data_IF_664067517721
#
_entry.id   IF_664067517721
#
_cell.length_a   1.000
_cell.length_b   1.000
_cell.length_c   1.000
_cell.angle_alpha   90.00
_cell.angle_beta   90.00
_cell.angle_gamma   90.00
#
_symmetry.space_group_name_H-M   'P 1'
#
loop_
_entity.id
_entity.type
_entity.pdbx_description
1 polymer ?
#
# COMPACT_ATOMS: atom_id res chain seq x y z
N UNK A 1 63.08 -24.07 43.18
CA UNK A 1 62.52 -23.62 44.60
C UNK A 1 62.63 -22.81 44.87
N UNK A 2 61.81 -21.44 44.59
CA UNK A 2 61.50 -20.67 45.57
C UNK A 2 59.92 -20.01 45.88
N UNK A 3 59.39 -20.18 46.90
CA UNK A 3 57.73 -20.03 47.05
C UNK A 3 57.68 -18.81 47.51
N UNK A 4 57.17 -18.55 46.90
CA UNK A 4 56.31 -16.90 46.83
C UNK A 4 55.20 -16.72 48.05
N UNK A 5 55.23 -16.62 49.55
CA UNK A 5 53.88 -16.28 50.19
C UNK A 5 53.24 -14.62 50.05
N UNK A 6 51.81 -14.87 49.63
CA UNK A 6 51.07 -14.40 49.63
C UNK A 6 50.63 -13.68 50.32
N UNK A 7 50.21 -12.26 51.10
CA UNK A 7 50.10 -11.68 52.24
C UNK A 7 48.14 -11.03 51.79
N UNK A 8 47.30 -11.72 52.47
CA UNK A 8 45.78 -10.75 52.63
C UNK A 8 45.89 -9.87 53.14
N UNK A 9 44.97 -9.24 53.27
CA UNK A 9 45.06 -7.67 53.90
C UNK A 9 43.40 -7.67 53.83
N UNK A 10 42.97 -7.80 54.38
CA UNK A 10 41.80 -7.53 54.90
C UNK A 10 41.14 -6.25 55.66
N UNK A 11 40.53 -5.34 54.56
CA UNK A 11 40.16 -4.08 55.07
C UNK A 11 38.45 -3.78 54.96
N UNK A 12 38.32 -4.23 56.58
CA UNK A 12 36.52 -4.07 57.11
C UNK A 12 36.79 -2.41 56.60
N UNK A 13 35.36 -2.19 55.91
CA UNK A 13 34.66 -0.97 55.45
C UNK A 13 33.41 -1.03 56.46
N UNK A 14 33.35 -0.02 57.28
CA UNK A 14 31.83 0.17 57.83
C UNK A 14 31.69 1.15 57.19
N UNK A 15 30.24 0.39 56.68
CA UNK A 15 28.57 1.34 55.98
C UNK A 15 28.07 1.83 56.80
N UNK A 16 27.99 3.19 57.12
CA UNK A 16 26.81 3.56 57.78
C UNK A 16 25.70 3.62 56.55
N UNK A 17 24.52 3.21 57.01
CA UNK A 17 23.27 3.48 56.47
C UNK A 17 22.48 4.64 56.39
N UNK A 18 22.34 5.08 55.27
CA UNK A 18 21.34 6.58 55.12
C UNK A 18 20.37 6.11 54.53
N UNK A 19 19.06 5.87 54.93
CA UNK A 19 17.76 5.62 54.21
C UNK A 19 17.53 6.77 53.54
N UNK A 20 17.76 7.22 52.02
CA UNK A 20 16.68 7.77 51.87
C UNK A 20 15.41 7.17 51.33
N UNK A 21 14.06 8.27 51.43
CA UNK A 21 12.91 7.41 51.04
C UNK A 21 12.80 7.48 49.14
N UNK A 22 12.47 6.46 49.04
CA UNK A 22 12.15 6.28 47.49
C UNK A 22 11.53 7.24 47.39
N UNK A 23 11.51 7.80 46.10
CA UNK A 23 10.66 8.39 45.76
C UNK A 23 9.84 7.68 45.00
N UNK A 24 8.61 7.52 44.82
CA UNK A 24 7.44 6.76 43.80
C UNK A 24 7.67 7.81 43.12
N UNK A 25 7.30 7.39 41.87
CA UNK A 25 6.70 7.94 40.52
C UNK A 25 6.98 8.29 39.39
N UNK A 26 8.08 6.86 39.07
CA UNK A 26 8.28 6.07 37.85
C UNK A 26 7.19 5.80 37.31
N UNK A 27 6.60 6.35 36.16
CA UNK A 27 5.39 5.31 35.73
C UNK A 27 5.61 3.81 35.29
N UNK A 28 4.36 3.14 35.81
CA UNK A 28 4.71 1.72 35.43
C UNK A 28 5.10 1.81 33.89
N UNK A 29 5.60 1.40 33.09
CA UNK A 29 5.58 0.88 31.63
C UNK A 29 4.54 0.13 31.54
N UNK A 30 3.53 0.34 31.12
CA UNK A 30 2.47 0.20 30.71
C UNK A 30 2.72 -0.59 29.59
N UNK A 31 2.32 -2.11 29.65
CA UNK A 31 3.04 -2.93 28.46
C UNK A 31 1.86 -2.16 26.91
N UNK A 32 3.43 -1.16 26.27
CA UNK A 32 2.54 -0.80 24.83
C UNK A 32 2.66 -2.16 24.08
N UNK A 33 0.76 -1.88 23.54
CA UNK A 33 0.70 -2.83 22.78
C UNK A 33 1.22 -2.53 21.12
N UNK A 34 1.52 -3.34 20.60
CA UNK A 34 2.30 -2.95 19.43
C UNK A 34 1.36 -3.57 18.30
N UNK A 35 0.76 -3.08 16.90
CA UNK A 35 -0.21 -3.55 16.24
C UNK A 35 0.91 -4.16 15.14
N UNK A 36 1.16 -4.86 14.63
CA UNK A 36 1.56 -5.21 12.88
C UNK A 36 0.96 -5.39 12.15
N UNK A 37 1.03 -3.87 11.70
CA UNK A 37 0.25 -3.74 9.64
C UNK A 37 1.24 -4.20 8.61
N UNK A 38 0.95 -4.66 8.05
CA UNK A 38 1.64 -5.24 6.71
C UNK A 38 0.74 -5.31 5.09
N UNK A 39 1.11 -5.16 4.81
CA UNK A 39 0.71 -5.52 2.96
C UNK A 39 0.72 -4.46 1.91
N UNK A 40 0.08 -4.03 1.34
CA UNK A 40 -0.04 -3.42 0.51
C UNK A 40 0.90 -2.08 0.21
N UNK A 41 1.40 -1.85 -0.73
CA UNK A 41 2.37 -0.66 -0.90
C UNK A 41 1.88 0.51 -1.26
N UNK A 42 0.56 0.34 -2.18
CA UNK A 42 -0.38 1.07 -2.15
C UNK A 42 -1.14 1.67 -0.76
N UNK A 43 -0.90 1.73 -0.06
CA UNK A 43 -1.93 1.73 1.27
C UNK A 43 -0.76 2.20 2.52
N UNK A 44 0.30 2.29 1.99
CA UNK A 44 1.48 2.32 2.92
C UNK A 44 1.77 3.59 3.50
N UNK A 45 1.77 4.94 2.52
CA UNK A 45 1.14 6.03 2.76
C UNK A 45 0.50 6.55 4.11
N UNK A 46 -0.98 6.02 3.71
CA UNK A 46 -2.31 6.32 4.46
C UNK A 46 -2.27 5.87 5.76
N UNK A 47 -1.44 4.26 5.65
CA UNK A 47 -1.59 3.28 7.00
C UNK A 47 -0.46 4.00 7.60
N UNK A 48 0.85 4.56 7.50
CA UNK A 48 1.93 5.40 8.16
C UNK A 48 1.03 6.70 8.72
N UNK A 49 0.39 7.65 8.23
CA UNK A 49 -0.61 8.62 8.59
C UNK A 49 -1.62 8.33 9.63
N UNK A 50 -1.96 7.45 9.41
CA UNK A 50 -3.18 7.09 10.29
C UNK A 50 -2.17 6.32 11.59
N UNK A 51 -1.43 5.76 11.69
CA UNK A 51 -0.34 5.19 12.92
C UNK A 51 -0.34 6.85 13.49
N UNK A 52 0.18 7.62 12.37
CA UNK A 52 1.48 8.65 13.60
C UNK A 52 -0.05 9.44 14.07
N UNK A 53 -1.67 9.46 13.55
CA UNK A 53 -2.28 10.66 14.01
C UNK A 53 -2.89 9.42 15.10
N UNK A 54 -3.60 8.49 15.15
CA UNK A 54 -3.74 7.51 16.10
C UNK A 54 -2.89 7.28 17.62
N UNK A 55 -1.41 7.56 17.36
CA UNK A 55 -0.15 7.62 18.58
C UNK A 55 -0.93 8.74 19.49
N UNK A 56 -1.54 9.62 19.05
CA UNK A 56 -1.80 11.27 19.83
C UNK A 56 -3.42 10.64 20.36
N UNK A 57 -4.05 9.64 19.62
CA UNK A 57 -5.44 9.30 19.78
C UNK A 57 -5.37 8.51 21.23
N UNK A 58 -4.35 7.45 21.44
CA UNK A 58 -4.40 6.22 22.27
C UNK A 58 -2.46 5.82 22.22
N UNK A 59 -1.87 6.85 23.15
CA UNK A 59 -0.17 6.17 23.08
C UNK A 59 -0.11 5.33 23.52
N UNK A 60 -0.21 4.30 24.23
CA UNK A 60 -0.14 2.82 24.12
C UNK A 60 -0.54 1.90 23.50
N UNK A 61 -0.45 2.49 22.75
CA UNK A 61 -0.60 1.68 21.08
C UNK A 61 -0.26 2.31 20.10
N UNK A 62 0.87 1.17 19.66
CA UNK A 62 1.87 1.68 18.24
C UNK A 62 1.33 0.97 17.32
N UNK A 63 1.82 0.81 15.96
CA UNK A 63 1.47 0.66 14.96
C UNK A 63 2.01 0.85 14.00
N UNK A 64 2.94 -0.67 13.68
CA UNK A 64 4.24 -0.62 12.76
C UNK A 64 4.17 -1.09 11.46
N UNK A 65 4.20 -0.35 10.90
CA UNK A 65 3.46 -0.75 9.03
C UNK A 65 4.23 -0.51 7.97
N UNK A 66 4.43 -1.92 7.75
CA UNK A 66 5.60 -2.35 6.54
C UNK A 66 4.71 -2.53 5.10
N UNK A 67 4.83 -2.18 4.52
CA UNK A 67 4.92 -2.53 2.74
C UNK A 67 5.46 -4.19 2.73
N UNK A 68 5.63 -4.62 1.32
CA UNK A 68 5.58 -5.55 0.12
C UNK A 68 4.69 -6.53 -0.14
N UNK A 69 3.41 -5.59 -0.87
CA UNK A 69 2.59 -6.07 -1.14
C UNK A 69 1.36 -6.54 -1.15
N UNK A 70 0.37 -6.87 -1.55
CA UNK A 70 -1.34 -7.45 -0.74
C UNK A 70 -0.52 -8.64 -0.72
N UNK A 71 -0.28 -9.52 -1.25
CA UNK A 71 0.25 -10.90 -1.67
C UNK A 71 0.63 -11.16 -0.04
N UNK A 72 1.69 -10.57 -0.09
CA UNK A 72 2.60 -10.63 1.39
C UNK A 72 2.01 -10.79 2.62
N UNK A 73 0.98 -8.98 2.47
CA UNK A 73 0.03 -9.04 3.76
C UNK A 73 -0.85 -10.23 4.60
N UNK A 74 -1.51 -10.56 3.20
CA UNK A 74 -2.01 -12.22 3.38
C UNK A 74 -1.65 -12.66 3.76
N UNK A 75 -0.66 -13.67 3.39
CA UNK A 75 0.20 -14.11 3.50
C UNK A 75 0.88 -14.28 4.69
N UNK A 76 1.22 -13.09 5.60
CA UNK A 76 1.73 -13.15 6.84
C UNK A 76 0.51 -13.05 7.99
N UNK A 77 -0.67 -12.41 7.85
CA UNK A 77 -2.02 -12.51 8.19
C UNK A 77 -2.55 -14.44 8.37
N UNK A 78 -2.34 -14.88 7.14
CA UNK A 78 -2.65 -16.25 7.37
C UNK A 78 -1.55 -17.17 7.83
N UNK A 79 -0.84 -16.84 8.22
CA UNK A 79 0.25 -17.88 9.56
C UNK A 79 0.16 -17.34 10.55
N UNK A 80 -0.67 -16.16 11.38
CA UNK A 80 -0.34 -15.22 12.14
C UNK A 80 0.95 -14.58 13.18
N UNK A 81 1.49 -14.18 11.99
CA UNK A 81 2.38 -13.15 11.85
C UNK A 81 2.33 -11.22 12.03
N UNK A 82 1.35 -11.30 11.43
CA UNK A 82 0.48 -9.82 11.60
C UNK A 82 -1.22 -9.38 11.98
N UNK A 83 -1.56 -8.33 12.80
CA UNK A 83 -2.40 -8.18 13.06
C UNK A 83 -3.69 -7.77 11.85
N UNK A 84 -3.25 -6.96 11.20
CA UNK A 84 -3.80 -6.13 10.26
C UNK A 84 -2.63 -6.38 8.85
N UNK A 85 -3.76 -7.48 7.69
CA UNK A 85 -3.01 -7.41 6.19
C UNK A 85 -3.66 -5.94 5.55
N UNK A 86 -2.94 -5.19 5.05
CA UNK A 86 -3.30 -4.52 3.82
C UNK A 86 -3.35 -4.86 2.47
N UNK A 87 -4.76 -4.77 1.64
CA UNK A 87 -4.85 -5.00 0.65
C UNK A 87 -5.44 -3.95 -0.18
N UNK A 88 -4.44 -4.12 -1.75
CA UNK A 88 -5.82 -3.34 -2.82
C UNK A 88 -6.18 -4.09 -3.83
N UNK A 89 -6.29 -5.37 -3.37
CA UNK A 89 -7.11 -6.39 -3.79
C UNK A 89 -7.88 -6.99 -3.25
N UNK A 90 -9.24 -8.04 -3.69
CA UNK A 90 -9.55 -9.28 -2.83
C UNK A 90 -9.00 -9.86 -2.92
N UNK A 91 -9.12 -10.90 -1.41
CA UNK A 91 -8.33 -12.02 -1.11
C UNK A 91 -8.65 -13.18 -1.97
N UNK A 92 -7.79 -14.15 -2.54
CA UNK A 92 -8.06 -15.20 -3.23
C UNK A 92 -8.20 -16.71 -2.60
N UNK A 93 -9.37 -16.75 -3.78
CA UNK A 93 -9.80 -18.24 -3.38
C UNK A 93 -8.70 -19.66 -2.76
N UNK A 94 -7.71 -19.43 -3.11
CA UNK A 94 -6.50 -20.15 -2.51
C UNK A 94 -5.83 -19.65 -1.37
N UNK A 95 -6.02 -18.84 -1.05
CA UNK A 95 -5.41 -17.85 0.21
C UNK A 95 -6.67 -17.81 0.75
N UNK A 96 -7.90 -18.06 0.88
CA UNK A 96 -8.84 -17.99 1.55
C UNK A 96 -9.55 -19.53 2.19
N UNK A 97 -8.61 -20.64 1.13
CA UNK A 97 -8.37 -22.40 1.39
C UNK A 97 -7.39 -22.20 2.40
N UNK A 98 -6.41 -21.38 2.04
CA UNK A 98 -5.17 -21.89 3.04
C UNK A 98 -5.54 -20.96 4.95
N UNK A 99 -6.12 -20.12 4.52
CA UNK A 99 -6.56 -19.42 5.86
C UNK A 99 -7.42 -20.78 6.73
N UNK A 100 -8.31 -21.23 5.83
CA UNK A 100 -9.26 -22.59 6.98
C UNK A 100 -8.47 -23.60 7.28
N UNK A 101 -7.09 -24.17 6.32
CA UNK A 101 -6.23 -25.09 7.22
C UNK A 101 -5.27 -24.37 8.00
N UNK A 102 -5.24 -23.24 8.09
CA UNK A 102 -4.58 -22.54 9.50
C UNK A 102 -5.54 -22.58 10.75
N UNK A 103 -6.53 -22.37 10.71
CA UNK A 103 -7.50 -22.06 10.72
C UNK A 103 -8.11 -20.88 11.33
N UNK A 104 -7.79 -20.03 10.78
CA UNK A 104 -7.91 -18.42 10.25
C UNK A 104 -8.96 -18.08 9.70
N UNK A 105 -9.99 -17.08 9.84
CA UNK A 105 -10.88 -16.83 9.51
C UNK A 105 -10.82 -15.06 9.14
N UNK A 106 -9.99 -15.23 7.75
CA UNK A 106 -9.88 -13.34 7.49
C UNK A 106 -11.53 -12.66 7.43
N UNK A 107 -11.56 -11.43 8.04
CA UNK A 107 -12.90 -10.54 8.17
C UNK A 107 -12.24 -9.11 6.95
N UNK A 108 -12.81 -9.00 6.06
CA UNK A 108 -12.44 -7.71 4.96
C UNK A 108 -13.21 -6.57 5.91
N UNK A 109 -12.24 -5.55 5.84
CA UNK A 109 -12.67 -4.35 6.16
C UNK A 109 -12.45 -3.04 5.09
N UNK A 110 -13.32 -2.45 3.99
CA UNK A 110 -13.28 -1.58 2.86
C UNK A 110 -12.82 -0.58 3.93
N UNK A 111 -12.03 0.53 3.60
CA UNK A 111 -11.16 1.63 4.88
C UNK A 111 -11.29 2.58 3.75
N UNK A 112 -11.48 2.30 1.97
CA UNK A 112 -11.36 3.61 1.13
C UNK A 112 -11.84 3.16 -0.39
N UNK A 113 -11.12 3.71 -1.69
CA UNK A 113 -11.17 3.75 -2.79
C UNK A 113 -10.29 4.02 -3.26
N UNK A 114 -9.32 3.29 -4.51
CA UNK A 114 -8.16 4.15 -4.71
C UNK A 114 -8.82 3.96 -6.71
N UNK A 115 -8.63 5.26 -7.26
CA UNK A 115 -8.43 5.09 -9.07
C UNK A 115 -7.09 4.61 -9.36
N UNK A 116 -6.90 3.33 -9.86
CA UNK A 116 -5.52 2.92 -10.71
C UNK A 116 -5.47 4.02 -11.59
N UNK A 117 -4.61 4.84 -11.06
CA UNK A 117 -4.21 5.89 -12.29
C UNK A 117 -3.55 5.21 -13.64
N UNK A 118 -3.05 5.51 -14.63
CA UNK A 118 -2.29 5.62 -15.52
C UNK A 118 -1.38 6.70 -15.75
N UNK A 119 0.10 6.38 -15.69
CA UNK A 119 0.90 7.30 -15.36
C UNK A 119 1.43 7.34 -17.02
N UNK A 120 1.99 8.36 -17.12
CA UNK A 120 3.08 8.76 -18.44
C UNK A 120 3.82 9.78 -18.19
N UNK A 121 4.92 10.14 -19.10
CA UNK A 121 6.06 10.88 -18.85
C UNK A 121 5.17 12.45 -19.25
N UNK A 122 5.82 13.49 -18.80
CA UNK A 122 4.55 14.70 -18.76
C UNK A 122 4.69 15.60 -20.03
N UNK A 123 5.84 15.01 -21.02
CA UNK A 123 5.45 15.51 -22.45
C UNK A 123 5.22 14.75 -23.71
N UNK A 124 4.01 13.79 -22.80
CA UNK A 124 3.52 12.52 -24.05
C UNK A 124 1.92 13.06 -24.55
N UNK A 125 1.72 13.07 -25.08
CA UNK A 125 0.66 13.62 -25.82
C UNK A 125 -0.63 12.88 -25.84
N UNK A 126 -0.70 11.81 -25.46
CA UNK A 126 -1.70 10.87 -24.95
C UNK A 126 -2.42 11.49 -24.20
N UNK A 127 -3.58 12.02 -24.52
CA UNK A 127 -5.03 12.74 -23.41
C UNK A 127 -5.77 11.61 -22.94
N UNK A 128 -6.11 10.49 -23.52
CA UNK A 128 -7.08 9.44 -23.70
C UNK A 128 -6.38 8.08 -23.53
N UNK A 129 -6.85 7.26 -22.73
CA UNK A 129 -6.37 5.31 -23.37
C UNK A 129 -7.59 4.81 -22.86
N UNK A 130 -8.29 3.80 -23.86
CA UNK A 130 -9.05 2.86 -23.70
C UNK A 130 -8.96 1.50 -22.85
N UNK A 131 -9.32 0.84 -22.20
CA UNK A 131 -9.35 -0.06 -21.37
C UNK A 131 -8.43 -1.18 -22.51
N UNK A 132 -9.14 -1.47 -23.62
CA UNK A 132 -8.45 -2.21 -24.64
C UNK A 132 -7.34 -1.86 -25.26
N UNK A 133 -6.62 -0.58 -25.17
CA UNK A 133 -5.57 -0.02 -25.55
C UNK A 133 -4.76 -0.52 -24.65
N UNK A 134 -4.79 -0.45 -23.04
CA UNK A 134 -4.12 -0.53 -21.81
C UNK A 134 -3.95 -2.60 -21.95
N UNK A 135 -4.94 -3.25 -22.75
CA UNK A 135 -4.79 -4.40 -22.66
C UNK A 135 -3.73 -5.15 -24.11
N UNK A 136 -3.90 -4.07 -24.72
CA UNK A 136 -2.80 -4.48 -26.01
C UNK A 136 -1.52 -4.10 -25.97
N UNK A 137 -0.97 -3.09 -24.70
CA UNK A 137 0.14 -2.80 -24.11
C UNK A 137 0.39 -3.75 -23.13
N UNK A 138 -0.29 -4.28 -22.70
CA UNK A 138 0.30 -5.19 -21.15
C UNK A 138 0.19 -6.21 -21.63
N UNK A 139 -0.79 -7.03 -22.58
CA UNK A 139 -1.72 -8.50 -22.05
C UNK A 139 -0.37 -9.09 -23.04
N UNK A 140 -0.37 -10.61 -22.70
CA UNK A 140 0.50 -11.66 -24.27
C UNK A 140 -0.43 -11.62 -25.07
N UNK A 141 -0.32 -11.04 -26.12
CA UNK A 141 -0.77 -11.49 -27.90
C UNK A 141 -1.24 -10.08 -28.05
N UNK A 142 -1.23 -9.03 -27.37
CA UNK A 142 -1.56 -7.66 -26.94
C UNK A 142 -0.64 -7.18 -28.59
N UNK A 143 -1.02 -6.07 -29.36
CA UNK A 143 -0.72 -5.70 -30.55
C UNK A 143 -0.16 -4.24 -30.34
N UNK A 144 -0.31 -3.81 -29.10
CA UNK A 144 0.75 -2.23 -29.04
C UNK A 144 2.00 -2.53 -28.16
N UNK A 145 3.14 -2.58 -29.21
CA UNK A 145 4.66 -2.55 -28.59
C UNK A 145 5.28 -1.09 -28.83
N UNK A 146 4.64 -0.37 -29.87
CA UNK A 146 5.07 0.84 -30.35
C UNK A 146 4.68 1.96 -29.64
N UNK A 147 5.00 3.07 -29.86
CA UNK A 147 3.93 4.24 -29.62
C UNK A 147 2.83 4.82 -31.07
N UNK A 148 3.62 4.30 -32.27
CA UNK A 148 3.30 4.36 -33.07
C UNK A 148 2.11 3.06 -33.61
N UNK A 149 2.04 2.26 -32.98
CA UNK A 149 0.94 1.47 -33.12
C UNK A 149 -0.38 1.93 -32.52
N UNK A 150 0.02 3.34 -31.63
CA UNK A 150 -1.62 3.67 -30.83
C UNK A 150 -1.46 5.35 -31.74
N UNK A 151 -0.91 5.65 -32.77
CA UNK A 151 -1.04 6.44 -33.54
C UNK A 151 -0.20 7.58 -32.95
N UNK A 152 0.56 7.19 -32.32
CA UNK A 152 1.19 8.66 -31.31
C UNK A 152 3.13 8.53 -31.05
N UNK A 153 3.26 10.00 -31.86
CA UNK A 153 4.45 10.11 -32.04
C UNK A 153 5.03 10.73 -30.82
N UNK A 154 5.87 10.15 -29.89
CA UNK A 154 6.65 10.75 -28.82
C UNK A 154 7.70 11.52 -28.53
N UNK A 155 7.88 12.70 -28.09
CA UNK A 155 8.72 13.33 -28.15
C UNK A 155 9.64 12.43 -27.03
N UNK A 156 11.19 12.80 -27.24
CA UNK A 156 12.20 12.57 -25.95
C UNK A 156 12.40 11.14 -26.47
N UNK A 157 11.70 9.89 -27.12
CA UNK A 157 11.90 8.77 -27.08
C UNK A 157 13.32 8.42 -28.46
N UNK A 158 13.98 7.86 -27.35
CA UNK A 158 15.17 7.70 -28.29
C UNK A 158 14.72 5.89 -29.35
N UNK A 159 14.26 5.23 -29.00
CA UNK A 159 13.21 4.49 -29.67
C UNK A 159 11.50 4.62 -29.85
N UNK A 160 10.87 4.33 -30.77
CA UNK A 160 9.66 4.33 -30.61
C UNK A 160 8.73 2.85 -29.70
N UNK A 161 9.77 2.23 -29.07
CA UNK A 161 9.12 1.62 -28.40
C UNK A 161 8.34 1.41 -26.61
N UNK A 162 7.67 1.18 -26.40
CA UNK A 162 7.05 1.28 -24.88
C UNK A 162 7.45 0.97 -24.21
N UNK A 163 8.30 1.62 -23.67
CA UNK A 163 8.49 1.07 -22.19
C UNK A 163 7.40 0.76 -21.16
N UNK A 164 7.32 -0.73 -20.94
CA UNK A 164 6.30 -0.77 -19.93
C UNK A 164 6.37 -1.17 -18.32
N UNK A 165 5.92 -0.40 -17.69
CA UNK A 165 6.07 -0.29 -16.20
C UNK A 165 5.01 -0.77 -15.66
N UNK A 166 5.54 -2.36 -14.83
CA UNK A 166 4.25 -2.95 -13.86
C UNK A 166 5.19 -2.72 -12.51
N UNK A 167 4.03 -4.00 -11.93
CA UNK A 167 4.43 -4.29 -10.49
C UNK A 167 5.05 -5.87 -10.20
N UNK A 168 5.68 -5.89 -9.25
CA UNK A 168 5.72 -7.15 -8.59
C UNK A 168 4.93 -7.96 -8.50
N UNK A 169 4.40 -9.27 -8.89
CA UNK A 169 3.31 -10.63 -8.70
C UNK A 169 2.59 -10.80 -7.69
N UNK A 170 3.63 -10.05 -6.37
CA UNK A 170 3.01 -10.36 -5.20
C UNK A 170 2.16 -8.98 -4.92
N UNK A 171 2.42 -7.72 -5.67
CA UNK A 171 1.33 -6.56 -5.36
C UNK A 171 0.00 -7.05 -5.85
N UNK A 172 -1.19 -6.29 -4.99
CA UNK A 172 -2.22 -6.18 -5.45
C UNK A 172 -2.70 -5.33 -6.60
N UNK A 173 -1.74 -4.40 -7.20
CA UNK A 173 -2.18 -3.67 -8.18
C UNK A 173 -1.49 -4.26 -9.08
N UNK A 174 -0.57 -5.17 -9.00
CA UNK A 174 -0.18 -5.83 -10.33
C UNK A 174 -1.72 -6.84 -10.28
N UNK A 175 -2.11 -7.69 -9.25
CA UNK A 175 -2.80 -8.57 -9.58
C UNK A 175 -4.47 -7.86 -9.37
N UNK A 176 -4.83 -6.99 -9.68
CA UNK A 176 -6.08 -5.90 -10.03
C UNK A 176 -5.97 -5.28 -11.57
N UNK A 177 -5.14 -4.69 -11.56
CA UNK A 177 -4.53 -4.51 -13.35
C UNK A 177 -4.83 -5.66 -14.21
N UNK A 178 -4.40 -6.84 -13.80
CA UNK A 178 -4.56 -8.42 -14.19
C UNK A 178 -5.91 -8.53 -14.55
N UNK A 179 -6.91 -8.39 -13.71
CA UNK A 179 -7.79 -8.58 -13.68
C UNK A 179 -8.75 -7.86 -14.39
N UNK A 180 -9.05 -6.47 -14.53
CA UNK A 180 -9.66 -5.54 -14.88
C UNK A 180 -9.39 -4.92 -16.38
N UNK A 181 -8.32 -5.24 -16.65
CA UNK A 181 -7.74 -4.66 -17.96
C UNK A 181 -7.32 -5.77 -19.18
N UNK A 182 -6.42 -6.70 -18.32
CA UNK A 182 -6.10 -8.00 -19.11
C UNK A 182 -7.22 -9.07 -19.39
N UNK A 183 -7.43 -9.19 -17.97
CA UNK A 183 -8.99 -9.97 -17.91
C UNK A 183 -8.73 -11.31 -17.76
N UNK A 184 -9.75 -12.12 -17.13
CA UNK A 184 -9.58 -13.66 -16.32
C UNK A 184 -8.80 -14.89 -17.28
N UNK A 185 -8.10 -15.35 -16.87
CA UNK A 185 -7.02 -16.15 -17.78
C UNK A 185 -6.00 -15.59 -18.70
N UNK A 186 -5.75 -14.36 -19.31
CA UNK A 186 -4.82 -13.46 -19.54
C UNK A 186 -3.45 -13.41 -19.01
N UNK A 187 -2.57 -13.49 -19.54
CA UNK A 187 -0.77 -13.25 -18.76
C UNK A 187 -0.55 -11.54 -19.31
N UNK A 188 0.28 -10.89 -18.33
CA UNK A 188 0.90 -9.91 -19.12
C UNK A 188 1.96 -10.20 -20.21
N UNK A 189 2.44 -9.58 -21.14
CA UNK A 189 3.68 -9.37 -21.65
C UNK A 189 4.65 -9.24 -21.29
N UNK A 190 6.12 -10.28 -21.57
CA UNK A 190 7.29 -10.05 -21.18
C UNK A 190 8.07 -8.59 -21.40
N UNK A 191 8.75 -8.75 -20.70
CA UNK A 191 9.96 -7.40 -20.62
C UNK A 191 9.09 -6.45 -20.12
N UNK A 192 8.34 -6.24 -18.99
CA UNK A 192 8.30 -4.72 -18.57
C UNK A 192 8.89 -5.23 -17.71
N UNK A 193 8.92 -3.79 -16.75
CA UNK A 193 9.84 -3.48 -15.65
C UNK A 193 9.21 -3.50 -14.54
N UNK A 194 8.95 -4.56 -13.15
CA UNK A 194 8.38 -4.67 -12.86
C UNK A 194 9.11 -4.24 -11.23
N UNK A 195 8.31 -3.32 -10.72
CA UNK A 195 8.77 -2.60 -9.64
C UNK A 195 8.09 -2.78 -8.44
N UNK A 196 8.65 -2.38 -7.63
CA UNK A 196 8.25 -3.45 -6.26
C UNK A 196 7.28 -2.10 -5.54
N UNK A 197 7.11 -0.87 -5.07
CA UNK A 197 7.05 0.13 -4.67
C UNK A 197 6.04 0.79 -5.45
N UNK A 198 4.73 1.34 -5.28
CA UNK A 198 3.85 2.42 -5.80
C UNK A 198 4.54 3.62 -6.61
N UNK A 199 5.10 3.97 -5.85
CA UNK A 199 6.24 5.42 -5.78
C UNK A 199 7.18 5.18 -6.92
N UNK A 200 7.86 3.76 -6.94
CA UNK A 200 9.01 3.47 -7.79
C UNK A 200 8.48 3.21 -9.11
N UNK A 201 7.13 3.15 -9.50
CA UNK A 201 6.30 3.30 -10.57
C UNK A 201 6.08 4.60 -11.25
N UNK A 202 5.69 5.52 -10.44
CA UNK A 202 5.68 7.07 -10.89
C UNK A 202 7.28 7.71 -11.28
N UNK A 203 8.30 7.28 -9.95
CA UNK A 203 9.68 8.02 -10.50
C UNK A 203 10.31 7.85 -11.22
N UNK A 204 9.93 6.21 -11.99
CA UNK A 204 10.35 5.77 -13.71
C UNK A 204 10.13 6.28 -14.35
N UNK A 205 8.18 6.41 -14.55
CA UNK A 205 7.76 6.97 -15.45
C UNK A 205 8.58 8.63 -15.92
N UNK A 206 8.31 9.41 -14.95
CA UNK A 206 8.48 10.87 -14.61
C UNK A 206 9.90 10.89 -15.55
N UNK A 207 10.79 10.18 -15.34
CA UNK A 207 12.87 10.13 -16.09
C UNK A 207 13.12 9.06 -16.98
N UNK A 208 10.84 8.63 -17.57
CA UNK A 208 11.64 7.98 -19.30
C UNK A 208 10.52 8.15 -19.51
N UNK A 209 10.90 8.87 -20.74
CA UNK A 209 9.73 9.25 -21.94
C UNK A 209 9.12 8.56 -22.75
N UNK A 210 9.57 7.38 -22.46
CA UNK A 210 8.90 6.36 -23.52
C UNK A 210 8.03 5.55 -22.59
N UNK A 211 8.08 5.81 -21.13
CA UNK A 211 7.23 4.78 -20.35
C UNK A 211 5.88 5.01 -19.94
N UNK A 212 5.13 3.64 -20.22
CA UNK A 212 3.54 3.74 -19.49
C UNK A 212 3.45 2.80 -18.01
N UNK A 213 3.16 3.35 -16.69
CA UNK A 213 2.99 2.89 -15.80
C UNK A 213 1.83 2.76 -15.35
N UNK A 214 1.30 2.17 -14.38
CA UNK A 214 0.42 2.28 -13.49
C UNK A 214 0.08 2.12 -11.74
N UNK A 215 -0.16 3.04 -11.16
CA UNK A 215 -0.09 2.55 -9.67
C UNK A 215 -1.14 3.63 -9.45
N UNK A 216 -1.51 3.28 -8.32
CA UNK A 216 -2.98 4.40 -7.23
C UNK A 216 -2.50 5.65 -7.39
N UNK A 217 -3.58 6.57 -7.41
CA UNK A 217 -3.87 8.05 -7.83
C UNK A 217 -3.04 8.64 -6.81
N UNK A 218 -2.85 8.53 -5.42
CA UNK A 218 -2.52 8.39 -4.54
C UNK A 218 -0.57 9.44 -4.35
N UNK A 219 -0.44 8.54 -5.72
CA UNK A 219 1.27 8.69 -5.88
C UNK A 219 1.58 9.60 -6.78
N UNK A 220 0.49 10.32 -7.40
CA UNK A 220 1.03 11.27 -8.51
C UNK A 220 1.45 12.58 -7.72
N UNK A 221 2.28 12.87 -9.29
CA UNK A 221 3.07 14.66 -8.83
C UNK A 221 2.91 15.74 -9.88
N UNK A 222 3.42 16.48 -9.71
CA UNK A 222 3.17 17.58 -11.17
C UNK A 222 4.51 16.82 -12.28
N UNK A 223 5.18 16.21 -12.33
CA UNK A 223 6.05 15.60 -13.42
C UNK A 223 5.51 14.19 -13.83
N UNK A 224 4.35 13.94 -13.66
CA UNK A 224 3.79 12.43 -14.42
C UNK A 224 2.30 13.35 -15.06
N UNK A 225 1.92 13.19 -16.06
CA UNK A 225 1.08 13.23 -16.85
C UNK A 225 -0.01 11.48 -16.60
N UNK A 226 -1.67 12.07 -16.32
CA UNK A 226 -2.40 10.82 -16.56
C UNK A 226 -3.87 10.98 -17.76
N UNK A 227 -3.18 10.32 -18.49
CA UNK A 227 -4.40 10.26 -18.99
C UNK A 227 -6.17 10.31 -19.09
N UNK A 228 -7.24 10.24 -19.54
CA UNK A 228 -8.41 9.70 -19.00
C UNK A 228 -8.38 8.27 -19.50
N UNK A 229 -9.17 7.76 -18.81
CA UNK A 229 -9.78 6.71 -19.07
C UNK A 229 -10.91 6.12 -19.84
N UNK A 230 -10.86 5.34 -20.97
CA UNK A 230 -12.03 4.86 -21.18
C UNK A 230 -12.85 3.02 -21.17
N UNK A 231 -13.85 2.93 -20.86
CA UNK A 231 -14.04 2.05 -20.93
C UNK A 231 -14.49 1.08 -21.81
N UNK A 232 -15.45 1.59 -23.22
CA UNK A 232 -14.62 1.23 -24.44
C UNK A 232 -14.50 2.40 -25.09
N UNK A 233 -14.61 2.79 -26.77
CA UNK A 233 -14.74 3.23 -27.56
C UNK A 233 -15.32 4.45 -27.79
N UNK A 234 -16.87 3.77 -26.98
CA UNK A 234 -17.68 4.68 -27.11
C UNK A 234 -18.21 5.11 -25.85
N UNK A 235 -17.45 4.67 -24.61
CA UNK A 235 -17.82 5.44 -23.48
C UNK A 235 -17.48 7.01 -23.49
N UNK A 236 -17.40 7.52 -21.97
CA UNK A 236 -16.78 8.64 -21.31
C UNK A 236 -15.65 8.86 -21.05
N UNK A 237 -14.59 9.44 -21.22
CA UNK A 237 -12.92 9.57 -21.30
C UNK A 237 -13.55 10.22 -19.80
N UNK A 238 -13.18 9.04 -18.83
CA UNK A 238 -12.78 9.63 -17.36
C UNK A 238 -11.41 10.00 -16.86
N UNK A 239 -11.03 11.34 -16.05
CA UNK A 239 -10.57 11.10 -15.34
C UNK A 239 -10.03 10.94 -14.65
N UNK A 240 -8.84 10.03 -13.46
CA UNK A 240 -8.27 9.43 -12.28
C UNK A 240 -8.99 10.27 -11.16
N UNK A 241 -10.22 9.91 -10.36
CA UNK A 241 -10.29 11.09 -9.08
C UNK A 241 -10.56 10.23 -8.31
N UNK A 242 -10.64 10.83 -7.39
CA UNK A 242 -11.30 10.24 -5.58
C UNK A 242 -13.30 9.76 -6.17
N UNK A 243 -13.64 11.29 -6.67
CA UNK A 243 -14.97 11.10 -6.97
C UNK A 243 -15.54 9.80 -7.70
N UNK A 244 -14.82 9.38 -9.27
CA UNK A 244 -14.65 8.62 -9.66
C UNK A 244 -14.66 7.06 -9.47
N UNK A 245 -13.97 7.23 -8.28
CA UNK A 245 -13.61 5.93 -7.31
C UNK A 245 -14.81 5.39 -6.71
N UNK A 246 -15.29 6.51 -6.27
CA UNK A 246 -16.68 6.33 -5.60
C UNK A 246 -17.58 5.85 -6.00
N UNK A 247 -17.94 7.08 -7.20
CA UNK A 247 -19.30 6.54 -7.97
C UNK A 247 -19.32 5.57 -9.47
N UNK A 248 -17.69 5.01 -9.05
CA UNK A 248 -17.53 4.22 -10.47
C UNK A 248 -17.70 4.21 -11.62
N UNK A 249 -17.82 5.59 -12.15
CA UNK A 249 -17.74 6.64 -13.08
C UNK A 249 -15.80 6.05 -13.52
N UNK A 250 -14.98 5.75 -12.85
CA UNK A 250 -13.88 5.33 -13.05
C UNK A 250 -13.37 4.00 -13.39
N UNK A 251 -13.09 3.55 -15.18
CA UNK A 251 -13.15 2.25 -15.15
C UNK A 251 -12.10 1.37 -14.48
N UNK A 252 -11.14 1.65 -14.24
CA UNK A 252 -10.18 1.10 -13.12
C UNK A 252 -10.07 1.57 -11.78
N UNK A 253 -11.48 1.54 -11.20
CA UNK A 253 -11.24 2.17 -9.50
C UNK A 253 -12.14 0.08 -8.44
N UNK A 254 -11.11 0.75 -7.47
CA UNK A 254 -11.02 -0.59 -6.66
C UNK A 254 -11.21 -0.32 -5.54
N UNK A 255 -11.88 -1.08 -3.82
CA UNK A 255 -11.82 -0.72 -2.91
C UNK A 255 -10.51 -1.16 -2.24
N UNK A 256 -9.97 -0.78 -1.46
CA UNK A 256 -8.88 -0.64 -0.49
C UNK A 256 -9.36 -1.08 0.92
N UNK A 257 -8.92 -2.15 1.16
CA UNK A 257 -8.97 -2.84 2.61
C UNK A 257 -7.98 -3.82 3.74
N UNK A 258 -8.23 -3.78 4.66
CA UNK A 258 -7.72 -4.01 5.87
C UNK A 258 -8.64 -5.00 6.08
N UNK A 259 -7.71 -6.79 6.17
CA UNK A 259 -8.02 -7.93 6.40
C UNK A 259 -7.31 -8.01 8.33
N UNK A 260 -8.27 -9.08 8.39
CA UNK A 260 -7.86 -9.37 10.18
C UNK A 260 -8.23 -10.73 10.53
N UNK A 261 -7.35 -11.12 11.44
CA UNK A 261 -7.60 -13.02 11.15
C UNK A 261 -8.67 -13.42 12.26
N UNK A 262 -9.90 -12.77 12.23
CA UNK A 262 -10.93 -13.00 12.76
C UNK A 262 -11.79 -11.51 12.83
N UNK A 263 -12.70 -11.27 13.65
CA UNK A 263 -13.38 -10.38 14.12
C UNK A 263 -12.75 -9.90 15.16
N UNK A 264 -12.40 -8.08 15.00
CA UNK A 264 -11.23 -7.47 15.66
C UNK A 264 -11.79 -6.87 16.87
N UNK A 265 -10.53 -7.19 18.40
CA UNK A 265 -10.84 -7.03 19.46
C UNK A 265 -9.83 -5.85 20.06
N UNK A 266 -10.04 -5.78 21.27
CA UNK A 266 -8.82 -4.56 22.07
C UNK A 266 -8.63 -3.47 20.60
N UNK A 267 -7.11 -3.64 21.01
CA UNK A 267 -6.66 -2.40 20.27
C UNK A 267 -6.76 -2.27 18.84
N UNK A 268 -7.33 -3.53 18.27
CA UNK A 268 -7.05 -3.94 16.79
C UNK A 268 -8.55 -3.43 16.31
N UNK A 269 -9.43 -3.52 17.21
CA UNK A 269 -10.85 -3.43 16.81
C UNK A 269 -10.83 -1.64 16.75
N UNK A 270 -10.52 -0.82 18.28
CA UNK A 270 -10.29 0.99 18.29
C UNK A 270 -9.43 1.06 17.29
N UNK A 271 -8.30 0.63 16.74
CA UNK A 271 -8.19 1.39 15.71
C UNK A 271 -8.76 1.07 14.65
N UNK A 272 -9.35 -0.03 14.16
CA UNK A 272 -10.46 -0.02 12.69
C UNK A 272 -11.13 0.98 13.09
N UNK A 273 -12.05 0.88 13.79
CA UNK A 273 -12.82 1.86 14.35
C UNK A 273 -12.72 3.39 14.39
N UNK A 274 -11.99 3.77 14.44
CA UNK A 274 -10.85 5.28 14.39
C UNK A 274 -10.81 4.91 12.75
N UNK A 275 -10.01 4.61 12.12
CA UNK A 275 -9.79 4.16 10.79
C UNK A 275 -11.21 4.96 9.93
N UNK A 276 -12.16 3.79 10.42
CA UNK A 276 -13.58 4.16 9.81
C UNK A 276 -14.30 5.45 10.15
N UNK A 277 -13.77 6.11 11.43
CA UNK A 277 -14.67 7.11 11.55
C UNK A 277 -14.10 8.77 10.73
N UNK A 278 -14.59 9.67 11.05
CA UNK A 278 -14.76 10.99 9.90
C UNK A 278 -13.22 11.67 10.11
N UNK A 279 -12.44 11.19 11.25
CA UNK A 279 -11.16 11.91 11.38
C UNK A 279 -10.19 11.14 10.58
N UNK A 280 -10.11 9.26 10.72
CA UNK A 280 -9.67 8.67 9.90
C UNK A 280 -10.03 8.29 8.29
N UNK A 281 -11.25 8.66 8.14
CA UNK A 281 -12.09 9.01 6.58
C UNK A 281 -11.44 10.43 6.36
N UNK A 282 -11.05 11.60 6.64
CA UNK A 282 -10.21 12.75 6.68
C UNK A 282 -8.93 12.46 5.94
N UNK A 283 -8.30 12.02 6.76
CA UNK A 283 -6.89 11.47 6.45
C UNK A 283 -6.90 10.66 4.98
N UNK A 284 -7.41 9.79 5.26
CA UNK A 284 -7.72 9.10 4.03
C UNK A 284 -7.89 10.05 2.80
N UNK A 285 -8.76 10.96 2.45
CA UNK A 285 -8.87 11.88 1.61
C UNK A 285 -7.84 12.77 1.72
N UNK A 286 -7.10 13.15 2.25
CA UNK A 286 -5.94 14.30 2.74
C UNK A 286 -4.49 13.27 1.70
N UNK A 287 -5.10 12.14 2.41
CA UNK A 287 -3.75 10.94 1.12
C UNK A 287 -3.77 11.13 -0.19
N UNK A 288 -5.37 11.50 -0.64
CA UNK A 288 -5.53 11.62 -2.08
C UNK A 288 -6.37 10.13 -2.57
N UNK A 289 -6.58 9.45 -1.82
CA UNK A 289 -7.42 8.34 -1.97
C UNK A 289 -9.07 8.98 -1.68
N UNK A 290 -9.96 8.22 -1.80
CA UNK A 290 -11.69 8.22 -1.92
C UNK A 290 -12.33 7.73 -0.70
N UNK A 291 -12.50 8.30 0.79
CA UNK A 291 -12.93 8.31 1.64
C UNK A 291 -14.29 6.64 1.60
N UNK A 292 -14.59 5.74 2.10
CA UNK A 292 -16.00 5.03 2.40
C UNK A 292 -17.20 5.87 2.29
N UNK A 293 -17.17 6.77 2.38
CA UNK A 293 -18.14 7.83 2.89
C UNK A 293 -18.05 9.51 2.48
N UNK A 294 -19.08 10.21 2.28
CA UNK A 294 -19.00 11.40 2.44
C UNK A 294 -18.74 12.15 3.94
N UNK A 295 -17.02 12.94 4.01
CA UNK A 295 -17.31 13.25 5.24
C UNK A 295 -16.44 14.68 5.68
N UNK A 296 -17.46 15.28 6.66
CA UNK A 296 -17.00 16.60 6.64
C UNK A 296 -15.37 16.96 7.45
N UNK A 297 -14.70 17.19 6.75
CA UNK A 297 -13.21 17.49 6.96
C UNK A 297 -13.02 18.69 7.83
N UNK A 298 -12.59 18.95 9.01
CA UNK A 298 -12.45 20.27 9.82
C UNK A 298 -11.32 20.83 9.02
N UNK A 299 -11.31 22.37 8.88
CA UNK A 299 -9.90 22.73 8.24
C UNK A 299 -9.12 22.96 9.06
#
# INVERSE_FOLDING_TARGET
>A
MIRATTLIAICTLVACGGSEPAKDGAPSKTDRVVLQNKGSDTLVNVAQAWAEAYKEVNPNVAVAVTGGGSGTGIASLLNGTVDIANASRKIKDKEVAQAKKNGVEPVEHVVGHDALAVFLHKDNPLKEITVAQLKDIYAEGGKADKWSDLGIKMPGCSSDEIVRVSRQNNSGTYAYFKEAVIGKGGEYKLGSRDLHGSKDVVDLVEKTPCAIGYSGLAYANEHVMMPCVKADDAAACVAPSAEGAIDGSYPIARPLMMYTPGQPKGATKEYLDWILSDVGQCIIGDKGYAPIRTVKCGA
#
